data_IF_170191780983
#
_entry.id   IF_170191780983
#
_cell.length_a   1.000
_cell.length_b   1.000
_cell.length_c   1.000
_cell.angle_alpha   90.00
_cell.angle_beta   90.00
_cell.angle_gamma   90.00
#
_symmetry.space_group_name_H-M   'P 1'
#
loop_
_entity.id
_entity.type
_entity.pdbx_description
1 polymer ?
2 non-polymer ?
3 non-polymer ?
4 water ?
#
# COMPACT_ATOMS: atom_id res chain seq x y z
N UNK A 19 17.47 -4.44 -8.64
CA UNK A 19 16.49 -3.99 -7.61
C UNK A 19 16.52 -2.49 -7.36
N UNK A 20 15.33 -1.88 -7.25
CA UNK A 20 15.14 -0.45 -6.93
C UNK A 20 13.68 -0.02 -7.18
N UNK A 21 13.15 0.80 -6.27
CA UNK A 21 11.71 1.02 -6.18
C UNK A 21 11.26 2.47 -6.18
N UNK A 22 10.15 2.72 -6.88
CA UNK A 22 9.53 4.04 -6.92
C UNK A 22 8.07 3.97 -6.47
N UNK A 23 7.80 4.37 -5.20
CA UNK A 23 6.44 4.37 -4.69
C UNK A 23 5.60 5.46 -5.34
N UNK A 24 4.45 5.06 -5.88
CA UNK A 24 3.54 6.01 -6.52
C UNK A 24 2.22 6.02 -5.76
N UNK A 25 1.56 7.17 -5.69
CA UNK A 25 0.23 7.23 -5.10
C UNK A 25 -0.74 7.81 -6.12
N UNK A 26 -1.90 7.21 -6.24
CA UNK A 26 -2.86 7.57 -7.27
C UNK A 26 -4.24 7.49 -6.70
N UNK A 27 -5.15 8.31 -7.22
CA UNK A 27 -6.46 8.41 -6.64
C UNK A 27 -7.61 8.12 -7.59
N UNK A 28 -8.66 7.56 -7.01
CA UNK A 28 -9.93 7.34 -7.68
C UNK A 28 -10.94 8.44 -7.33
N UNK A 29 -11.19 9.32 -8.29
CA UNK A 29 -12.21 10.36 -8.14
C UNK A 29 -13.40 9.99 -8.99
N UNK A 30 -14.60 10.25 -8.50
CA UNK A 30 -15.78 9.74 -9.19
C UNK A 30 -16.86 10.79 -9.37
N UNK A 31 -17.65 10.66 -10.43
CA UNK A 31 -18.64 11.67 -10.80
C UNK A 31 -19.86 11.04 -11.45
N UNK A 32 -20.88 10.79 -10.65
CA UNK A 32 -22.11 10.14 -11.08
C UNK A 32 -21.84 8.75 -11.66
N UNK A 33 -20.93 8.01 -11.02
CA UNK A 33 -20.54 6.68 -11.49
C UNK A 33 -19.26 6.66 -12.31
N UNK A 34 -19.03 7.74 -13.08
CA UNK A 34 -17.86 7.87 -13.92
C UNK A 34 -16.58 8.04 -13.11
N UNK A 35 -15.43 7.92 -13.74
CA UNK A 35 -14.15 8.04 -13.03
C UNK A 35 -13.22 8.91 -13.84
N UNK A 36 -12.25 9.52 -13.15
CA UNK A 36 -11.43 10.57 -13.75
C UNK A 36 -10.05 10.05 -14.13
N UNK A 37 -9.73 10.15 -15.41
CA UNK A 37 -8.39 9.79 -15.88
C UNK A 37 -7.70 10.94 -16.64
N UNK A 38 -6.38 10.90 -16.68
CA UNK A 38 -5.63 11.91 -17.41
C UNK A 38 -4.80 11.28 -18.49
N UNK A 39 -4.74 11.95 -19.65
CA UNK A 39 -3.89 11.50 -20.76
C UNK A 39 -2.45 11.99 -20.51
N UNK A 40 -1.54 11.06 -20.27
CA UNK A 40 -0.14 11.38 -20.06
C UNK A 40 0.43 12.28 -21.18
N UNK A 41 1.08 13.40 -20.81
CA UNK A 41 1.60 14.36 -21.78
C UNK A 41 2.57 13.76 -22.80
N UNK A 42 2.74 14.42 -23.93
CA UNK A 42 3.52 13.88 -25.05
C UNK A 42 5.03 13.75 -24.82
N UNK A 43 5.61 14.63 -23.99
CA UNK A 43 7.07 14.66 -23.81
C UNK A 43 7.61 14.08 -22.50
N UNK A 44 6.82 14.16 -21.43
CA UNK A 44 7.08 13.40 -20.21
C UNK A 44 6.25 12.11 -20.32
N UNK A 45 6.94 11.01 -20.61
CA UNK A 45 6.27 9.91 -21.31
C UNK A 45 6.07 8.52 -20.70
N UNK A 46 4.81 8.12 -20.73
CA UNK A 46 4.42 6.80 -21.16
C UNK A 46 3.30 7.31 -22.06
N UNK A 47 3.69 8.20 -22.97
CA UNK A 47 2.79 9.16 -23.61
C UNK A 47 1.55 8.58 -24.29
N UNK A 48 0.44 9.31 -24.15
CA UNK A 48 -0.83 8.96 -24.78
C UNK A 48 -1.71 8.10 -23.90
N UNK A 49 -1.14 7.60 -22.81
CA UNK A 49 -1.78 6.63 -21.93
C UNK A 49 -2.61 7.29 -20.85
N UNK A 50 -3.73 6.65 -20.51
CA UNK A 50 -4.69 7.20 -19.57
C UNK A 50 -4.47 6.58 -18.22
N UNK A 51 -4.42 7.40 -17.17
CA UNK A 51 -4.07 6.93 -15.86
C UNK A 51 -4.93 7.61 -14.82
N UNK A 52 -4.73 7.21 -13.56
CA UNK A 52 -5.34 7.92 -12.46
C UNK A 52 -4.36 8.95 -11.92
N UNK A 53 -4.83 10.18 -11.67
CA UNK A 53 -3.90 11.24 -11.28
C UNK A 53 -3.15 10.92 -9.99
N UNK A 54 -1.90 11.36 -9.93
CA UNK A 54 -1.05 11.09 -8.79
C UNK A 54 0.38 11.15 -9.20
N UNK A 55 1.23 10.53 -8.40
CA UNK A 55 2.67 10.55 -8.70
C UNK A 55 3.56 10.05 -7.57
N UNK A 56 4.84 10.37 -7.67
CA UNK A 56 5.86 9.82 -6.78
C UNK A 56 5.78 10.44 -5.39
N UNK A 57 6.00 9.63 -4.36
CA UNK A 57 6.10 10.11 -2.98
C UNK A 57 7.49 10.69 -2.73
N UNK A 58 7.54 11.89 -2.14
CA UNK A 58 8.80 12.55 -1.83
C UNK A 58 9.28 12.19 -0.43
N UNK A 59 10.54 12.51 -0.13
CA UNK A 59 11.14 12.29 1.20
C UNK A 59 10.35 12.95 2.31
N UNK A 60 10.11 12.20 3.37
CA UNK A 60 9.44 12.71 4.55
C UNK A 60 7.92 12.67 4.52
N UNK A 61 7.32 12.54 3.34
CA UNK A 61 5.86 12.55 3.28
C UNK A 61 5.19 11.19 3.41
N UNK A 62 3.97 11.19 3.94
CA UNK A 62 3.14 10.00 4.00
C UNK A 62 2.45 9.84 2.64
N UNK A 63 1.92 8.63 2.34
CA UNK A 63 1.27 8.41 1.05
C UNK A 63 0.16 9.43 0.82
N UNK A 64 -0.68 9.60 1.85
CA UNK A 64 -1.73 10.63 1.88
C UNK A 64 -1.19 12.01 1.55
N UNK A 65 -0.16 12.45 2.27
CA UNK A 65 0.41 13.78 2.00
C UNK A 65 0.76 13.92 0.53
N UNK A 66 1.43 12.89 -0.02
CA UNK A 66 1.89 12.88 -1.40
C UNK A 66 0.73 12.90 -2.40
N UNK A 67 -0.35 12.18 -2.08
CA UNK A 67 -1.51 12.16 -2.95
C UNK A 67 -2.25 13.49 -2.91
N UNK A 68 -2.40 14.07 -1.72
CA UNK A 68 -3.05 15.38 -1.59
C UNK A 68 -2.31 16.40 -2.45
N UNK A 69 -0.99 16.31 -2.40
CA UNK A 69 -0.09 17.27 -3.07
C UNK A 69 -0.13 17.08 -4.58
N UNK A 70 -0.06 15.82 -5.01
CA UNK A 70 -0.08 15.48 -6.43
C UNK A 70 -1.38 15.95 -7.06
N UNK A 71 -2.48 15.70 -6.36
CA UNK A 71 -3.79 16.10 -6.84
C UNK A 71 -3.90 17.62 -6.94
N UNK A 72 -3.21 18.35 -6.06
CA UNK A 72 -3.18 19.80 -6.12
C UNK A 72 -2.40 20.25 -7.34
N UNK A 73 -1.17 19.79 -7.44
CA UNK A 73 -0.30 20.25 -8.48
C UNK A 73 -0.71 19.74 -9.87
N UNK A 74 -1.54 18.70 -9.92
CA UNK A 74 -2.01 18.14 -11.20
C UNK A 74 -3.44 18.52 -11.58
N UNK A 75 -4.31 18.66 -10.57
CA UNK A 75 -5.73 18.92 -10.81
C UNK A 75 -6.17 20.33 -10.40
N UNK A 76 -5.35 21.00 -9.58
CA UNK A 76 -5.70 22.29 -9.02
C UNK A 76 -6.69 22.17 -7.87
N UNK A 77 -6.85 20.96 -7.33
CA UNK A 77 -7.85 20.71 -6.30
C UNK A 77 -7.28 20.43 -4.92
N UNK A 78 -7.93 20.99 -3.90
CA UNK A 78 -7.60 20.64 -2.53
C UNK A 78 -8.43 19.44 -2.14
N UNK A 79 -7.80 18.28 -2.17
CA UNK A 79 -8.50 17.03 -1.93
C UNK A 79 -8.22 16.41 -0.56
N UNK A 80 -9.23 15.70 -0.04
CA UNK A 80 -9.11 14.90 1.16
C UNK A 80 -8.94 13.43 0.77
N UNK A 81 -7.80 12.83 1.13
CA UNK A 81 -7.50 11.44 0.72
C UNK A 81 -8.17 10.40 1.63
N UNK A 82 -9.02 9.59 1.03
CA UNK A 82 -9.77 8.59 1.77
C UNK A 82 -9.09 7.24 1.86
N UNK A 83 -9.93 6.21 1.83
CA UNK A 83 -9.55 4.83 2.10
C UNK A 83 -8.59 4.27 1.04
N UNK A 84 -7.65 3.44 1.50
CA UNK A 84 -6.67 2.78 0.63
C UNK A 84 -7.26 1.56 -0.02
N UNK A 85 -7.25 1.50 -1.34
CA UNK A 85 -7.99 0.42 -2.01
C UNK A 85 -7.12 -0.69 -2.63
N UNK A 86 -5.96 -0.33 -3.17
CA UNK A 86 -5.12 -1.27 -3.88
C UNK A 86 -3.65 -0.95 -3.75
N UNK A 87 -2.84 -1.99 -3.83
CA UNK A 87 -1.39 -1.86 -3.94
C UNK A 87 -0.92 -2.86 -4.99
N UNK A 88 -0.06 -2.43 -5.89
CA UNK A 88 0.49 -3.38 -6.80
C UNK A 88 1.91 -3.01 -7.23
N UNK A 89 2.62 -3.97 -7.81
CA UNK A 89 3.94 -3.71 -8.34
C UNK A 89 3.98 -3.92 -9.84
N UNK A 90 4.80 -3.14 -10.53
CA UNK A 90 5.11 -3.40 -11.95
C UNK A 90 6.53 -2.96 -12.22
N UNK A 91 7.28 -3.76 -12.97
CA UNK A 91 8.55 -3.30 -13.47
C UNK A 91 8.42 -2.95 -14.95
N UNK A 92 8.72 -1.69 -15.29
CA UNK A 92 8.89 -1.27 -16.67
C UNK A 92 10.36 -1.47 -17.04
N UNK A 93 10.75 -2.74 -17.17
CA UNK A 93 12.13 -3.12 -17.46
C UNK A 93 13.03 -3.10 -16.23
N UNK A 94 13.64 -1.94 -15.98
CA UNK A 94 14.61 -1.75 -14.91
C UNK A 94 13.99 -0.97 -13.75
N UNK A 95 13.15 0.00 -14.08
CA UNK A 95 12.54 0.89 -13.09
C UNK A 95 11.36 0.17 -12.40
N UNK A 96 11.52 -0.09 -11.10
CA UNK A 96 10.50 -0.80 -10.31
C UNK A 96 9.51 0.11 -9.63
N UNK A 97 8.22 -0.12 -9.88
CA UNK A 97 7.13 0.75 -9.42
C UNK A 97 6.15 0.09 -8.45
N UNK A 98 5.80 0.80 -7.37
CA UNK A 98 4.77 0.36 -6.43
C UNK A 98 3.69 1.42 -6.37
N UNK A 99 2.46 1.07 -6.78
CA UNK A 99 1.37 2.04 -6.84
C UNK A 99 0.41 1.75 -5.73
N UNK A 100 0.05 2.77 -4.96
CA UNK A 100 -1.03 2.66 -3.99
C UNK A 100 -2.22 3.43 -4.52
N UNK A 101 -3.41 2.85 -4.45
CA UNK A 101 -4.59 3.52 -4.97
C UNK A 101 -5.53 3.87 -3.82
N UNK A 102 -5.89 5.14 -3.77
CA UNK A 102 -6.74 5.63 -2.72
C UNK A 102 -8.00 6.18 -3.32
N UNK A 103 -9.07 6.04 -2.57
CA UNK A 103 -10.40 6.49 -2.94
C UNK A 103 -10.44 7.94 -2.53
N UNK A 104 -10.80 8.81 -3.46
CA UNK A 104 -10.87 10.24 -3.19
C UNK A 104 -12.33 10.68 -3.28
N UNK A 105 -12.96 10.79 -2.11
CA UNK A 105 -14.38 11.13 -2.03
C UNK A 105 -14.63 12.63 -1.96
N UNK A 106 -13.66 13.37 -1.43
CA UNK A 106 -13.91 14.74 -1.04
C UNK A 106 -12.83 15.70 -1.52
N UNK A 107 -13.26 16.80 -2.13
CA UNK A 107 -12.33 17.83 -2.61
C UNK A 107 -13.02 19.17 -2.80
N UNK A 108 -12.21 20.22 -2.86
CA UNK A 108 -12.71 21.56 -3.13
C UNK A 108 -12.32 21.96 -4.55
N UNK A 109 -13.32 22.37 -5.32
CA UNK A 109 -13.12 22.84 -6.68
C UNK A 109 -13.39 21.78 -7.73
N UNK A 110 -13.15 22.13 -9.00
CA UNK A 110 -13.25 21.20 -10.11
C UNK A 110 -11.86 21.02 -10.74
N UNK A 111 -11.50 19.77 -11.10
CA UNK A 111 -10.18 19.51 -11.66
C UNK A 111 -10.04 20.00 -13.10
N UNK A 112 -8.86 20.53 -13.41
CA UNK A 112 -8.51 21.02 -14.74
C UNK A 112 -7.14 20.44 -15.11
N UNK A 113 -6.84 20.42 -16.40
CA UNK A 113 -5.63 19.75 -16.88
C UNK A 113 -4.39 20.62 -16.71
N UNK A 114 -3.89 20.68 -15.48
CA UNK A 114 -2.69 21.43 -15.17
C UNK A 114 -1.44 20.75 -15.73
N UNK A 115 -1.43 19.42 -15.72
CA UNK A 115 -0.28 18.64 -16.21
C UNK A 115 -0.62 17.74 -17.39
N UNK A 116 -1.76 17.04 -17.32
CA UNK A 116 -2.13 16.07 -18.34
C UNK A 116 -2.55 16.73 -19.64
N UNK A 117 -2.39 16.01 -20.74
CA UNK A 117 -2.81 16.48 -22.07
C UNK A 117 -4.32 16.75 -22.14
N UNK A 118 -5.09 15.86 -21.55
CA UNK A 118 -6.52 16.02 -21.50
C UNK A 118 -7.01 15.36 -20.22
N UNK A 119 -8.22 15.70 -19.80
CA UNK A 119 -8.87 15.06 -18.66
C UNK A 119 -10.23 14.59 -19.10
N UNK A 120 -10.68 13.47 -18.53
CA UNK A 120 -11.97 12.93 -18.89
C UNK A 120 -12.58 12.07 -17.79
N UNK A 121 -13.89 12.23 -17.63
CA UNK A 121 -14.67 11.38 -16.74
C UNK A 121 -15.29 10.32 -17.62
N UNK A 122 -14.79 9.10 -17.54
CA UNK A 122 -15.30 8.02 -18.39
C UNK A 122 -16.06 6.98 -17.59
N UNK A 123 -16.90 6.22 -18.26
CA UNK A 123 -17.48 5.06 -17.63
C UNK A 123 -16.35 4.08 -17.40
N UNK A 124 -16.30 3.49 -16.21
CA UNK A 124 -15.16 2.63 -15.87
C UNK A 124 -15.01 1.51 -16.90
N UNK A 125 -16.13 0.97 -17.38
CA UNK A 125 -16.12 -0.02 -18.47
C UNK A 125 -15.15 0.35 -19.61
N UNK A 126 -15.10 1.63 -19.95
CA UNK A 126 -14.27 2.11 -21.04
C UNK A 126 -12.77 1.82 -20.83
N UNK A 127 -12.37 1.64 -19.58
CA UNK A 127 -10.99 1.26 -19.30
C UNK A 127 -10.54 0.04 -20.11
N UNK A 128 -11.47 -0.89 -20.36
CA UNK A 128 -11.16 -2.10 -21.10
C UNK A 128 -10.59 -1.80 -22.48
N UNK A 129 -11.02 -0.70 -23.09
CA UNK A 129 -10.51 -0.34 -24.40
C UNK A 129 -9.83 1.03 -24.48
N UNK A 130 -9.33 1.51 -23.36
CA UNK A 130 -8.46 2.69 -23.37
C UNK A 130 -7.03 2.23 -23.22
N UNK A 131 -6.10 2.90 -23.91
CA UNK A 131 -4.68 2.65 -23.72
C UNK A 131 -4.26 3.12 -22.32
N UNK A 132 -4.03 2.16 -21.43
CA UNK A 132 -3.68 2.45 -20.04
C UNK A 132 -2.35 1.74 -19.66
N UNK A 133 -1.65 2.23 -18.60
CA UNK A 133 -0.39 1.59 -18.17
C UNK A 133 -0.55 0.10 -17.98
N UNK A 134 0.41 -0.67 -18.50
CA UNK A 134 0.37 -2.13 -18.36
C UNK A 134 0.20 -2.54 -16.90
N UNK A 135 0.68 -1.67 -16.00
CA UNK A 135 0.63 -1.90 -14.56
C UNK A 135 -0.80 -1.88 -14.07
N UNK A 136 -1.63 -1.07 -14.72
CA UNK A 136 -3.05 -0.99 -14.42
C UNK A 136 -3.82 -2.05 -15.18
N UNK A 137 -3.40 -2.35 -16.40
CA UNK A 137 -4.11 -3.33 -17.20
C UNK A 137 -4.02 -4.71 -16.57
N UNK A 138 -2.86 -5.02 -15.98
CA UNK A 138 -2.65 -6.31 -15.31
C UNK A 138 -3.60 -6.51 -14.13
N UNK A 139 -4.03 -5.42 -13.51
CA UNK A 139 -4.87 -5.55 -12.32
C UNK A 139 -6.27 -4.93 -12.49
N UNK A 140 -6.69 -4.75 -13.74
CA UNK A 140 -7.97 -4.15 -14.05
C UNK A 140 -9.13 -4.78 -13.25
N UNK A 141 -9.04 -6.10 -13.06
CA UNK A 141 -9.97 -6.91 -12.27
C UNK A 141 -10.06 -6.33 -10.87
N UNK A 142 -8.89 -6.24 -10.24
CA UNK A 142 -8.77 -5.78 -8.87
C UNK A 142 -9.26 -4.34 -8.73
N UNK A 143 -8.99 -3.54 -9.75
CA UNK A 143 -9.49 -2.18 -9.80
C UNK A 143 -11.03 -2.15 -9.79
N UNK A 144 -11.66 -2.86 -10.72
CA UNK A 144 -13.11 -2.82 -10.82
C UNK A 144 -13.76 -3.11 -9.48
N UNK A 145 -13.17 -4.06 -8.75
CA UNK A 145 -13.66 -4.41 -7.42
C UNK A 145 -13.54 -3.24 -6.45
N UNK A 146 -12.37 -2.60 -6.45
CA UNK A 146 -12.12 -1.46 -5.58
C UNK A 146 -13.03 -0.25 -5.89
N UNK A 147 -13.59 -0.21 -7.10
CA UNK A 147 -14.49 0.85 -7.49
C UNK A 147 -15.93 0.46 -7.20
N UNK A 148 -16.16 -0.82 -6.91
CA UNK A 148 -17.48 -1.34 -6.56
C UNK A 148 -18.25 -1.88 -7.75
N UNK A 149 -17.55 -2.49 -8.69
CA UNK A 149 -18.18 -2.95 -9.93
C UNK A 149 -17.95 -4.45 -10.23
N UNK A 150 -18.34 -4.90 -11.42
CA UNK A 150 -18.17 -6.32 -11.78
C UNK A 150 -17.20 -6.53 -12.97
N UNK A 151 -16.80 -7.91 -13.05
CA UNK A 151 -15.78 -8.32 -14.03
C UNK A 151 -15.84 -9.84 -14.30
N UNK B 20 16.67 5.73 -1.63
CA UNK B 20 16.09 4.42 -2.02
C UNK B 20 14.93 4.03 -1.10
N UNK B 21 13.84 3.57 -1.69
CA UNK B 21 12.69 3.13 -0.92
C UNK B 21 12.73 1.63 -0.75
N UNK B 22 12.35 1.15 0.42
CA UNK B 22 12.32 -0.28 0.66
C UNK B 22 10.90 -0.75 1.00
N UNK B 23 10.19 -1.26 -0.02
CA UNK B 23 8.81 -1.72 0.22
C UNK B 23 8.78 -2.97 1.08
N UNK B 24 8.19 -2.85 2.26
CA UNK B 24 8.06 -4.00 3.14
C UNK B 24 6.60 -4.45 3.16
N UNK B 25 6.37 -5.75 3.23
CA UNK B 25 5.02 -6.25 3.46
C UNK B 25 5.02 -7.02 4.75
N UNK B 26 3.88 -7.00 5.44
CA UNK B 26 3.75 -7.62 6.75
C UNK B 26 2.30 -7.91 7.05
N UNK B 27 2.05 -8.82 7.98
CA UNK B 27 0.72 -9.37 8.13
C UNK B 27 0.16 -9.39 9.54
N UNK B 28 -1.17 -9.33 9.61
CA UNK B 28 -1.90 -9.41 10.86
C UNK B 28 -2.52 -10.80 10.98
N UNK B 29 -1.99 -11.58 11.92
CA UNK B 29 -2.51 -12.90 12.24
C UNK B 29 -3.23 -12.81 13.57
N UNK B 30 -4.14 -13.73 13.83
CA UNK B 30 -5.13 -13.52 14.84
C UNK B 30 -5.50 -14.79 15.59
N UNK B 31 -5.76 -14.69 16.89
CA UNK B 31 -6.10 -15.85 17.70
C UNK B 31 -7.01 -15.49 18.86
N UNK B 32 -8.31 -15.62 18.63
CA UNK B 32 -9.36 -15.16 19.57
C UNK B 32 -9.10 -13.71 19.99
N UNK B 33 -9.03 -12.81 19.00
CA UNK B 33 -8.81 -11.39 19.29
C UNK B 33 -7.36 -11.02 19.48
N UNK B 34 -6.56 -11.95 20.01
CA UNK B 34 -5.10 -11.75 20.12
C UNK B 34 -4.46 -11.54 18.75
N UNK B 35 -3.22 -11.05 18.75
CA UNK B 35 -2.48 -10.82 17.51
C UNK B 35 -1.07 -11.34 17.71
N UNK B 36 -0.41 -11.65 16.59
CA UNK B 36 0.88 -12.30 16.59
C UNK B 36 1.99 -11.31 16.27
N UNK B 37 3.00 -11.25 17.13
CA UNK B 37 4.17 -10.42 16.89
C UNK B 37 5.46 -11.23 17.14
N UNK B 38 6.57 -10.81 16.55
CA UNK B 38 7.83 -11.51 16.75
C UNK B 38 8.92 -10.60 17.30
N UNK B 39 9.74 -11.13 18.20
CA UNK B 39 10.88 -10.37 18.75
C UNK B 39 12.05 -10.36 17.76
N UNK B 40 12.32 -9.19 17.19
CA UNK B 40 13.47 -9.02 16.29
C UNK B 40 14.74 -9.60 16.93
N UNK B 41 15.49 -10.40 16.17
CA UNK B 41 16.65 -11.10 16.75
C UNK B 41 17.82 -10.16 16.96
N UNK B 42 18.78 -10.59 17.78
CA UNK B 42 19.86 -9.73 18.23
C UNK B 42 20.90 -9.33 17.17
N UNK B 43 21.08 -10.16 16.14
CA UNK B 43 22.15 -9.91 15.14
C UNK B 43 21.77 -8.97 13.98
N UNK B 44 20.59 -9.16 13.40
CA UNK B 44 20.02 -8.21 12.44
C UNK B 44 19.07 -7.27 13.20
N UNK B 45 19.48 -6.00 13.28
CA UNK B 45 18.99 -5.13 14.35
C UNK B 45 18.00 -4.00 14.04
N UNK B 46 16.81 -4.20 14.59
CA UNK B 46 16.20 -3.22 15.43
C UNK B 46 15.93 -4.13 16.61
N UNK B 47 17.02 -4.63 17.18
CA UNK B 47 17.02 -5.79 18.07
C UNK B 47 16.05 -5.71 19.26
N UNK B 48 15.39 -6.83 19.54
CA UNK B 48 14.48 -6.93 20.70
C UNK B 48 13.13 -6.31 20.49
N UNK B 49 12.89 -5.72 19.30
CA UNK B 49 11.65 -5.02 19.01
C UNK B 49 10.61 -5.95 18.45
N UNK B 50 9.37 -5.71 18.84
CA UNK B 50 8.29 -6.57 18.46
C UNK B 50 7.63 -6.04 17.21
N UNK B 51 7.41 -6.93 16.24
CA UNK B 51 6.92 -6.51 14.95
C UNK B 51 5.88 -7.50 14.46
N UNK B 52 5.23 -7.17 13.36
CA UNK B 52 4.43 -8.14 12.66
C UNK B 52 5.30 -8.85 11.62
N UNK B 53 5.21 -10.19 11.53
CA UNK B 53 6.00 -10.95 10.54
C UNK B 53 5.82 -10.45 9.12
N UNK B 54 6.89 -10.49 8.34
CA UNK B 54 6.90 -9.99 6.97
C UNK B 54 8.30 -9.56 6.60
N UNK B 55 8.44 -8.91 5.44
CA UNK B 55 9.76 -8.43 5.03
C UNK B 55 9.81 -7.76 3.66
N UNK B 56 11.01 -7.64 3.11
CA UNK B 56 11.24 -6.90 1.87
C UNK B 56 10.64 -7.65 0.67
N UNK B 57 9.97 -6.92 -0.22
CA UNK B 57 9.46 -7.45 -1.48
C UNK B 57 10.65 -7.61 -2.43
N UNK B 58 10.77 -8.76 -3.08
CA UNK B 58 11.89 -9.04 -3.95
C UNK B 58 11.55 -8.65 -5.37
N UNK B 59 12.58 -8.26 -6.14
CA UNK B 59 12.45 -7.97 -7.57
C UNK B 59 11.57 -9.02 -8.26
N UNK B 60 10.55 -8.55 -8.96
CA UNK B 60 9.64 -9.46 -9.66
C UNK B 60 8.33 -9.79 -8.99
N UNK B 61 8.31 -9.91 -7.66
CA UNK B 61 7.09 -10.39 -6.98
C UNK B 61 6.02 -9.32 -6.71
N UNK B 62 4.79 -9.76 -6.49
CA UNK B 62 3.74 -8.88 -6.02
C UNK B 62 3.78 -8.78 -4.49
N UNK B 63 3.08 -7.79 -3.90
CA UNK B 63 3.02 -7.66 -2.45
C UNK B 63 2.56 -8.96 -1.80
N UNK B 64 1.44 -9.48 -2.29
CA UNK B 64 0.89 -10.74 -1.81
C UNK B 64 1.88 -11.89 -1.89
N UNK B 65 2.49 -12.10 -3.06
CA UNK B 65 3.50 -13.16 -3.20
C UNK B 65 4.58 -13.04 -2.13
N UNK B 66 5.04 -11.81 -1.88
CA UNK B 66 6.10 -11.53 -0.93
C UNK B 66 5.72 -11.84 0.51
N UNK B 67 4.51 -11.46 0.90
CA UNK B 67 4.07 -11.77 2.23
C UNK B 67 3.93 -13.28 2.38
N UNK B 68 3.22 -13.90 1.44
CA UNK B 68 3.05 -15.35 1.44
C UNK B 68 4.39 -15.99 1.75
N UNK B 69 5.42 -15.56 1.04
CA UNK B 69 6.77 -16.16 1.11
C UNK B 69 7.43 -15.83 2.43
N UNK B 70 7.33 -14.56 2.85
CA UNK B 70 7.96 -14.13 4.08
C UNK B 70 7.34 -14.87 5.25
N UNK B 71 6.03 -15.06 5.18
CA UNK B 71 5.32 -15.77 6.24
C UNK B 71 5.74 -17.24 6.33
N UNK B 72 5.95 -17.86 5.16
CA UNK B 72 6.45 -19.22 5.09
C UNK B 72 7.83 -19.31 5.72
N UNK B 73 8.76 -18.53 5.20
CA UNK B 73 10.13 -18.66 5.65
C UNK B 73 10.36 -18.17 7.08
N UNK B 74 9.47 -17.33 7.61
CA UNK B 74 9.60 -16.84 8.99
C UNK B 74 8.78 -17.62 10.02
N UNK B 75 7.62 -18.11 9.63
CA UNK B 75 6.72 -18.80 10.55
C UNK B 75 6.53 -20.29 10.21
N UNK B 76 7.01 -20.71 9.06
CA UNK B 76 6.76 -22.07 8.59
C UNK B 76 5.34 -22.28 8.07
N UNK B 77 4.48 -21.27 8.19
CA UNK B 77 3.10 -21.42 7.75
C UNK B 77 2.94 -21.16 6.27
N UNK B 78 1.83 -21.67 5.74
CA UNK B 78 1.50 -21.56 4.34
C UNK B 78 0.24 -20.73 4.31
N UNK B 79 0.42 -19.43 4.12
CA UNK B 79 -0.64 -18.47 4.36
C UNK B 79 -1.40 -18.06 3.11
N UNK B 80 -2.65 -17.62 3.30
CA UNK B 80 -3.44 -16.99 2.25
C UNK B 80 -3.53 -15.52 2.61
N UNK B 81 -3.05 -14.67 1.70
CA UNK B 81 -2.99 -13.23 1.98
C UNK B 81 -4.34 -12.56 1.74
N UNK B 82 -4.81 -11.86 2.76
CA UNK B 82 -6.14 -11.25 2.74
C UNK B 82 -6.09 -9.80 2.32
N UNK B 83 -7.06 -9.04 2.83
CA UNK B 83 -7.22 -7.63 2.49
C UNK B 83 -6.05 -6.79 2.91
N UNK B 84 -5.71 -5.82 2.06
CA UNK B 84 -4.77 -4.75 2.40
C UNK B 84 -5.42 -3.77 3.35
N UNK B 85 -4.80 -3.52 4.49
CA UNK B 85 -5.40 -2.67 5.51
C UNK B 85 -4.76 -1.30 5.66
N UNK B 86 -3.47 -1.23 5.41
CA UNK B 86 -2.67 -0.09 5.85
C UNK B 86 -1.40 0.09 5.08
N UNK B 87 -1.00 1.35 4.91
CA UNK B 87 0.29 1.69 4.34
C UNK B 87 0.85 2.93 5.00
N UNK B 88 2.14 2.89 5.29
CA UNK B 88 2.78 4.06 5.84
C UNK B 88 4.25 4.12 5.49
N UNK B 89 4.84 5.30 5.65
CA UNK B 89 6.24 5.53 5.38
C UNK B 89 6.97 5.87 6.67
N UNK B 90 8.25 5.51 6.77
CA UNK B 90 9.08 5.96 7.88
C UNK B 90 10.53 6.12 7.43
N UNK B 91 11.26 7.02 8.09
CA UNK B 91 12.69 7.16 7.88
C UNK B 91 13.46 6.65 9.10
N UNK B 92 14.24 5.59 8.90
CA UNK B 92 15.24 5.17 9.88
C UNK B 92 16.60 5.73 9.44
N UNK B 93 16.68 7.06 9.38
CA UNK B 93 17.85 7.77 8.88
C UNK B 93 17.75 8.11 7.40
N UNK B 94 18.64 7.52 6.61
CA UNK B 94 18.64 7.66 5.16
C UNK B 94 17.78 6.55 4.52
N UNK B 95 17.45 5.55 5.33
CA UNK B 95 16.73 4.36 4.88
C UNK B 95 15.21 4.59 4.87
N UNK B 96 14.64 4.72 3.67
CA UNK B 96 13.21 4.94 3.52
C UNK B 96 12.42 3.66 3.29
N UNK B 97 11.54 3.32 4.22
CA UNK B 97 10.72 2.10 4.11
C UNK B 97 9.21 2.39 3.97
N UNK B 98 8.55 1.62 3.11
CA UNK B 98 7.10 1.71 2.92
C UNK B 98 6.50 0.39 3.34
N UNK B 99 5.75 0.36 4.45
CA UNK B 99 5.12 -0.90 4.86
C UNK B 99 3.68 -0.98 4.36
N UNK B 100 3.31 -2.15 3.84
CA UNK B 100 1.92 -2.47 3.60
C UNK B 100 1.50 -3.52 4.59
N UNK B 101 0.32 -3.36 5.20
CA UNK B 101 -0.13 -4.36 6.14
C UNK B 101 -1.33 -5.09 5.60
N UNK B 102 -1.27 -6.41 5.68
CA UNK B 102 -2.32 -7.25 5.16
C UNK B 102 -2.93 -8.10 6.24
N UNK B 103 -4.24 -8.26 6.14
CA UNK B 103 -4.99 -9.11 7.01
C UNK B 103 -4.70 -10.52 6.55
N UNK B 104 -4.35 -11.40 7.49
CA UNK B 104 -4.11 -12.81 7.19
C UNK B 104 -5.11 -13.67 7.94
N UNK B 105 -6.19 -14.03 7.26
CA UNK B 105 -7.23 -14.81 7.87
C UNK B 105 -6.91 -16.30 7.89
N UNK B 106 -6.18 -16.75 6.87
CA UNK B 106 -6.14 -18.17 6.53
C UNK B 106 -4.75 -18.74 6.31
N UNK B 107 -4.43 -19.85 6.97
CA UNK B 107 -3.15 -20.54 6.77
C UNK B 107 -3.17 -22.02 7.15
N UNK B 108 -2.16 -22.77 6.69
CA UNK B 108 -1.94 -24.15 7.12
C UNK B 108 -0.79 -24.19 8.13
N UNK B 109 -0.94 -25.02 9.17
CA UNK B 109 0.10 -25.21 10.17
C UNK B 109 0.07 -24.17 11.29
N UNK B 110 0.89 -24.39 12.31
CA UNK B 110 1.08 -23.42 13.39
C UNK B 110 2.46 -22.77 13.26
N UNK B 111 2.54 -21.45 13.51
CA UNK B 111 3.77 -20.69 13.35
C UNK B 111 4.78 -21.01 14.44
N UNK B 112 6.05 -20.93 14.07
CA UNK B 112 7.18 -21.24 14.95
C UNK B 112 8.32 -20.28 14.66
N UNK B 113 9.19 -20.07 15.64
CA UNK B 113 10.18 -18.99 15.56
C UNK B 113 11.38 -19.38 14.71
N UNK B 114 11.21 -19.32 13.39
CA UNK B 114 12.27 -19.66 12.46
C UNK B 114 13.30 -18.56 12.31
N UNK B 115 12.94 -17.33 12.71
CA UNK B 115 13.80 -16.16 12.58
C UNK B 115 13.87 -15.32 13.87
N UNK B 116 12.72 -15.14 14.52
CA UNK B 116 12.62 -14.27 15.69
C UNK B 116 13.11 -14.98 16.93
N UNK B 117 13.52 -14.21 17.95
CA UNK B 117 13.85 -14.77 19.28
C UNK B 117 12.66 -15.44 19.95
N UNK B 118 11.54 -14.73 19.96
CA UNK B 118 10.30 -15.31 20.44
C UNK B 118 9.17 -14.95 19.50
N UNK B 119 8.15 -15.79 19.49
CA UNK B 119 6.87 -15.46 18.91
C UNK B 119 5.89 -15.39 20.06
N UNK B 120 4.93 -14.47 19.95
CA UNK B 120 3.94 -14.29 20.99
C UNK B 120 2.63 -13.84 20.41
N UNK B 121 1.55 -14.41 20.94
CA UNK B 121 0.20 -13.96 20.67
C UNK B 121 -0.12 -13.02 21.80
N UNK B 122 -0.29 -11.75 21.51
CA UNK B 122 -0.56 -10.79 22.58
C UNK B 122 -1.88 -10.09 22.39
N UNK B 123 -2.49 -9.68 23.49
CA UNK B 123 -3.62 -8.79 23.39
C UNK B 123 -3.13 -7.55 22.66
N UNK B 124 -3.93 -7.04 21.72
CA UNK B 124 -3.46 -5.89 20.93
C UNK B 124 -3.19 -4.69 21.84
N UNK B 125 -4.03 -4.50 22.85
CA UNK B 125 -3.87 -3.46 23.85
C UNK B 125 -2.41 -3.36 24.35
N UNK B 126 -1.76 -4.50 24.47
CA UNK B 126 -0.42 -4.59 25.02
C UNK B 126 0.62 -3.88 24.15
N UNK B 127 0.38 -3.79 22.85
CA UNK B 127 1.28 -3.04 21.97
C UNK B 127 1.60 -1.63 22.50
N UNK B 128 0.63 -1.03 23.20
CA UNK B 128 0.82 0.30 23.76
C UNK B 128 2.05 0.38 24.68
N UNK B 129 2.42 -0.74 25.28
CA UNK B 129 3.58 -0.78 26.18
C UNK B 129 4.56 -1.90 25.84
N UNK B 130 4.73 -2.14 24.54
CA UNK B 130 5.75 -3.06 24.06
C UNK B 130 6.68 -2.30 23.16
N UNK B 131 7.96 -2.60 23.25
CA UNK B 131 8.95 -1.95 22.40
C UNK B 131 8.77 -2.39 20.96
N UNK B 132 8.31 -1.45 20.13
CA UNK B 132 7.99 -1.75 18.73
C UNK B 132 8.60 -0.69 17.80
N UNK B 133 8.84 -1.03 16.51
CA UNK B 133 9.38 -0.08 15.53
C UNK B 133 8.64 1.27 15.57
N UNK B 134 9.38 2.36 15.56
CA UNK B 134 8.75 3.69 15.59
C UNK B 134 7.76 3.86 14.42
N UNK B 135 7.96 3.07 13.35
CA UNK B 135 7.10 3.14 12.16
C UNK B 135 5.70 2.64 12.48
N UNK B 136 5.62 1.73 13.45
CA UNK B 136 4.37 1.19 13.94
C UNK B 136 3.84 2.03 15.08
N UNK B 137 4.74 2.46 15.97
CA UNK B 137 4.41 3.32 17.09
C UNK B 137 3.65 4.55 16.60
N UNK B 138 4.15 5.17 15.52
CA UNK B 138 3.54 6.37 14.96
C UNK B 138 2.15 6.18 14.37
N UNK B 139 1.78 4.95 14.04
CA UNK B 139 0.47 4.71 13.43
C UNK B 139 -0.34 3.71 14.25
N UNK B 140 0.00 3.59 15.53
CA UNK B 140 -0.62 2.59 16.39
C UNK B 140 -2.14 2.69 16.38
N UNK B 141 -2.64 3.93 16.27
CA UNK B 141 -4.06 4.21 16.16
C UNK B 141 -4.65 3.65 14.89
N UNK B 142 -4.02 3.98 13.77
CA UNK B 142 -4.41 3.44 12.47
C UNK B 142 -4.39 1.91 12.45
N UNK B 143 -3.41 1.33 13.15
CA UNK B 143 -3.34 -0.11 13.30
C UNK B 143 -4.57 -0.62 14.05
N UNK B 144 -4.81 -0.06 15.24
CA UNK B 144 -5.92 -0.52 16.06
C UNK B 144 -7.22 -0.54 15.27
N UNK B 145 -7.43 0.50 14.46
CA UNK B 145 -8.61 0.58 13.61
C UNK B 145 -8.66 -0.58 12.60
N UNK B 146 -7.60 -0.75 11.83
CA UNK B 146 -7.50 -1.85 10.90
C UNK B 146 -7.74 -3.24 11.53
N UNK B 147 -7.58 -3.34 12.84
CA UNK B 147 -7.80 -4.60 13.53
C UNK B 147 -9.23 -4.76 14.06
N UNK B 148 -10.04 -3.71 13.92
CA UNK B 148 -11.43 -3.74 14.38
C UNK B 148 -11.57 -3.29 15.82
N UNK B 149 -10.73 -2.32 16.22
CA UNK B 149 -10.70 -1.77 17.58
C UNK B 149 -10.52 -0.24 17.53
N UNK B 150 -10.95 0.47 18.59
CA UNK B 150 -10.71 1.93 18.65
C UNK B 150 -9.47 2.32 19.47
N UNK B 151 -8.88 3.46 19.07
CA UNK B 151 -7.65 3.99 19.68
C UNK B 151 -7.83 4.47 21.13
N UNK B 152 -8.87 5.29 21.34
CA UNK B 152 -9.14 5.87 22.65
C UNK B 152 -10.57 6.42 22.69
X LIG C 1 6.62 13.06 -12.87
X LIG C 1 7.68 13.52 -11.86
X LIG C 1 6.89 11.61 -13.25
X LIG C 1 6.73 13.91 -14.14
X LIG C 1 5.15 13.24 -12.17
X LIG C 1 4.64 12.38 -10.89
X LIG C 1 5.42 12.76 -9.65
X LIG C 1 3.16 12.57 -10.70
X LIG C 1 4.91 10.82 -11.22
X LIG C 1 3.96 10.05 -12.26
X LIG C 1 2.59 10.68 -12.21
X LIG C 1 4.57 10.10 -13.62
X LIG C 1 3.79 8.53 -11.77
X LIG C 1 4.92 7.74 -11.52
X LIG C 1 4.87 6.40 -12.27
X LIG C 1 3.74 5.58 -12.03
X LIG C 1 4.96 6.62 -13.78
X LIG C 1 6.20 6.09 -14.21
X LIG C 1 3.77 5.86 -14.32
X LIG C 1 4.18 5.10 -15.43
X LIG C 1 3.37 4.89 -13.22
X LIG C 1 1.93 4.55 -13.26
X LIG C 1 1.34 3.35 -13.58
X LIG C 1 0.00 3.51 -13.45
X LIG C 1 -0.30 4.76 -13.04
X LIG C 1 -1.47 5.45 -12.75
X LIG C 1 -2.58 4.93 -12.85
X LIG C 1 -1.41 6.77 -12.34
X LIG C 1 -0.19 7.40 -12.22
X LIG C 1 -0.07 8.66 -11.84
X LIG C 1 0.96 6.71 -12.50
X LIG C 1 0.91 5.43 -12.91
X LIG D 1 5.15 14.64 -8.59
X LIG E 1 3.04 14.73 -10.59
X LIG F 1 1.51 12.54 -12.11
X LIG G 1 15.88 -9.33 6.47
X LIG G 1 16.83 -10.51 6.29
X LIG G 1 15.94 -8.43 5.23
X LIG G 1 16.30 -8.53 7.69
X LIG G 1 14.38 -9.93 6.67
X LIG G 1 13.08 -9.44 5.83
X LIG G 1 13.25 -9.66 4.34
X LIG G 1 11.87 -10.14 6.42
X LIG G 1 12.90 -7.85 6.07
X LIG G 1 12.58 -7.26 7.53
X LIG G 1 11.82 -8.27 8.34
X LIG G 1 13.89 -6.89 8.17
X LIG G 1 11.66 -5.97 7.33
X LIG G 1 12.14 -4.87 6.61
X LIG G 1 12.05 -3.57 7.40
X LIG G 1 10.72 -3.20 7.80
X LIG G 1 12.89 -3.61 8.65
X LIG G 1 13.84 -2.55 8.61
X LIG G 1 11.87 -3.39 9.75
X LIG G 1 12.37 -2.64 10.81
X LIG G 1 10.77 -2.60 9.07
X LIG G 1 9.53 -2.71 9.86
X LIG G 1 8.86 -1.72 10.56
X LIG G 1 7.78 -2.30 11.14
X LIG G 1 7.74 -3.62 10.84
X LIG G 1 6.87 -4.66 11.15
X LIG G 1 5.87 -4.51 11.86
X LIG G 1 7.15 -5.93 10.67
X LIG G 1 8.26 -6.16 9.87
X LIG G 1 8.55 -7.35 9.40
X LIG G 1 9.09 -5.12 9.56
X LIG G 1 8.85 -3.88 10.05
X LIG H 1 13.43 -11.39 3.02
X LIG I 1 12.56 -12.14 5.95
X LIG J 1 11.07 -10.31 8.43
#
# INVERSE_FOLDING_TARGET
MTDDSAVESKQKKSKIRKGHWIPVVAGFLRKDGKILVGQRPENNSLAGQWEFPGGKIENGETPEEALARELNEELGIEAEVGELKLACTHSYGDVGILILFYEILYWKGEPRAKHHMMLEWIHPEELKHRNIPEANRKILHKIYKALGLEWRK
MTDDSAVESKQKKSKIRKGHWIPVVAGFLRKDGKILVGQRPENNSLAGQWEFPGGKIENGETPEEALARELNEELGIEAEVGELKLACTHSYGDVGILILFYEILYWKGEPRAKHHMMLEWIHPEELKHRNIPEANRKILHKIYKALGLEWRK
GTP PG O1G O2G O3G O3B PB O1B O2B O3A PA O1A O2A O5' C5' C4' O4' C3' O3' C2' O2' C1' N9 C8 N7 C5 C6 O6 N1 C2 N2 N3 C4
MG MG
MG MG
MG MG
GTP PG O1G O2G O3G O3B PB O1B O2B O3A PA O1A O2A O5' C5' C4' O4' C3' O3' C2' O2' C1' N9 C8 N7 C5 C6 O6 N1 C2 N2 N3 C4
MG MG
MG MG
MG MG
#
